data_IF_126295553848
#
_entry.id   IF_126295553848
#
_cell.length_a   1.000
_cell.length_b   1.000
_cell.length_c   1.000
_cell.angle_alpha   90.00
_cell.angle_beta   90.00
_cell.angle_gamma   90.00
#
_symmetry.space_group_name_H-M   'P 1'
#
loop_
_entity.id
_entity.type
_entity.pdbx_description
1 polymer ?
#
# COMPACT_ATOMS: atom_id res chain seq x y z
N UNK A 1 -32.26 -33.62 -11.16
CA UNK A 1 -30.74 -32.54 -11.22
C UNK A 1 -31.23 -32.35 -9.88
N UNK A 2 -29.88 -32.53 -8.88
CA UNK A 2 -29.88 -32.54 -7.60
C UNK A 2 -29.94 -30.82 -7.63
N UNK A 3 -29.88 -30.20 -6.25
CA UNK A 3 -29.59 -28.76 -6.35
C UNK A 3 -28.51 -28.72 -5.50
N UNK A 4 -28.10 -27.16 -6.45
CA UNK A 4 -26.44 -27.02 -5.75
C UNK A 4 -26.54 -26.45 -4.04
N UNK A 5 -25.40 -26.71 -3.48
CA UNK A 5 -25.58 -26.84 -2.25
C UNK A 5 -24.02 -26.06 -1.55
N UNK A 6 -23.61 -25.33 -1.24
CA UNK A 6 -22.43 -25.12 -0.59
C UNK A 6 -22.43 -24.97 0.99
N UNK A 7 -21.68 -25.30 1.53
CA UNK A 7 -21.74 -25.86 2.56
C UNK A 7 -20.30 -25.06 4.00
N UNK A 8 -19.67 -25.39 4.93
CA UNK A 8 -18.54 -25.16 5.94
C UNK A 8 -18.20 -26.51 6.61
N UNK A 9 -17.00 -27.26 6.41
CA UNK A 9 -16.87 -27.85 7.02
C UNK A 9 -16.01 -27.49 8.45
N UNK A 10 -15.90 -27.55 9.12
CA UNK A 10 -15.18 -27.18 10.14
C UNK A 10 -14.00 -28.36 11.04
N UNK A 11 -12.75 -28.52 11.24
CA UNK A 11 -12.06 -28.58 12.21
C UNK A 11 -11.73 -27.88 13.44
N UNK A 12 -12.23 -27.98 14.61
CA UNK A 12 -12.20 -27.51 16.19
C UNK A 12 -11.38 -28.28 16.87
N UNK A 13 -10.07 -27.26 17.15
CA UNK A 13 -9.20 -28.08 18.24
C UNK A 13 -8.21 -29.36 16.90
N UNK A 14 -8.41 -29.43 16.09
CA UNK A 14 -8.25 -30.74 15.27
C UNK A 14 -8.85 -31.61 15.18
N UNK A 15 -10.48 -31.76 15.96
CA UNK A 15 -11.60 -32.69 15.84
C UNK A 15 -12.49 -32.16 14.48
N UNK A 16 -13.02 -33.20 13.87
CA UNK A 16 -14.05 -32.47 13.25
C UNK A 16 -15.50 -31.95 13.87
N UNK A 17 -15.41 -30.67 13.81
CA UNK A 17 -17.17 -30.19 14.41
C UNK A 17 -17.91 -30.01 13.67
N UNK A 18 -18.02 -30.57 12.17
CA UNK A 18 -18.92 -30.22 11.27
C UNK A 18 -20.39 -30.72 11.90
N UNK A 19 -20.37 -31.39 12.01
CA UNK A 19 -21.70 -32.37 12.45
C UNK A 19 -22.50 -31.39 13.97
N UNK A 20 -21.12 -30.60 14.43
CA UNK A 20 -22.17 -30.24 15.95
C UNK A 20 -22.06 -28.64 15.27
N UNK A 21 -21.81 -27.86 14.02
CA UNK A 21 -21.60 -26.80 14.25
C UNK A 21 -22.95 -26.55 12.80
N UNK A 22 -22.93 -27.19 11.88
CA UNK A 22 -23.92 -27.28 10.57
C UNK A 22 -25.73 -27.12 11.12
N UNK A 23 -26.25 -27.29 11.89
CA UNK A 23 -27.21 -26.80 12.23
C UNK A 23 -27.29 -25.85 13.28
N UNK A 24 -26.56 -24.89 13.75
CA UNK A 24 -26.42 -23.48 13.82
C UNK A 24 -25.75 -22.86 13.24
N UNK A 25 -25.20 -22.92 12.18
CA UNK A 25 -25.06 -21.69 11.14
C UNK A 25 -25.46 -20.91 10.93
N UNK A 26 -25.57 -19.79 10.71
CA UNK A 26 -26.42 -18.98 10.35
C UNK A 26 -25.63 -18.52 9.00
N UNK A 27 -24.53 -17.70 9.40
CA UNK A 27 -23.53 -17.32 8.39
C UNK A 27 -22.09 -17.75 8.74
N UNK A 28 -21.08 -17.50 7.40
CA UNK A 28 -20.38 -18.07 7.69
C UNK A 28 -19.13 -17.60 6.74
N UNK A 29 -18.05 -15.80 7.42
CA UNK A 29 -17.12 -14.98 5.76
C UNK A 29 -15.70 -15.60 6.47
N UNK A 30 -15.31 -15.76 5.08
CA UNK A 30 -13.67 -16.12 5.15
C UNK A 30 -13.21 -14.59 4.27
N UNK A 31 -12.58 -13.97 5.13
CA UNK A 31 -11.82 -12.68 4.53
C UNK A 31 -10.58 -13.08 4.24
N UNK A 32 -9.91 -13.22 2.35
CA UNK A 32 -9.03 -13.77 2.20
C UNK A 32 -8.24 -12.12 1.44
N UNK A 33 -7.66 -12.18 1.96
CA UNK A 33 -6.38 -10.59 1.36
C UNK A 33 -4.95 -10.79 1.19
N UNK A 34 -4.49 -9.90 -0.02
CA UNK A 34 -3.50 -10.06 -0.55
C UNK A 34 -1.83 -9.81 0.29
N UNK A 35 -2.21 -8.74 1.09
CA UNK A 35 -1.08 -8.30 2.15
C UNK A 35 -1.56 -7.36 2.85
N UNK A 36 -0.70 -6.78 3.54
CA UNK A 36 -0.93 -5.79 4.56
C UNK A 36 -1.77 -5.54 6.03
N UNK A 37 -2.30 -7.13 6.04
CA UNK A 37 -3.05 -7.91 7.40
C UNK A 37 -3.00 -9.39 7.08
N UNK A 38 -4.00 -9.81 8.31
CA UNK A 38 -3.93 -11.19 8.17
C UNK A 38 -5.34 -11.63 7.66
N UNK A 39 -5.57 -12.57 7.12
CA UNK A 39 -6.90 -13.33 6.59
C UNK A 39 -7.82 -13.88 8.05
N UNK A 40 -9.16 -13.01 7.88
CA UNK A 40 -9.50 -13.61 9.22
C UNK A 40 -11.11 -14.53 8.29
N UNK A 41 -11.78 -14.90 9.59
CA UNK A 41 -13.13 -15.69 9.45
C UNK A 41 -13.79 -15.26 10.48
N UNK A 42 -15.33 -15.21 9.77
CA UNK A 42 -16.45 -14.70 10.90
C UNK A 42 -17.51 -15.90 10.87
N UNK A 43 -18.13 -16.20 12.29
CA UNK A 43 -19.11 -17.46 12.03
C UNK A 43 -20.11 -17.16 12.69
N UNK A 44 -21.37 -16.33 12.33
CA UNK A 44 -22.39 -16.84 13.10
C UNK A 44 -23.39 -17.88 13.79
N UNK A 45 -23.60 -17.92 14.41
CA UNK A 45 -24.23 -19.37 15.10
C UNK A 45 -25.88 -19.18 15.99
N UNK A 46 -26.70 -19.64 15.55
CA UNK A 46 -28.01 -19.50 16.40
C UNK A 46 -28.06 -20.40 17.55
N UNK A 47 -27.87 -19.74 18.80
CA UNK A 47 -27.56 -20.70 19.82
C UNK A 47 -29.44 -21.07 20.49
N UNK A 48 -29.92 -21.80 19.86
CA UNK A 48 -31.53 -21.91 20.07
C UNK A 48 -31.78 -22.94 21.34
N UNK A 49 -30.42 -23.47 21.53
CA UNK A 49 -30.61 -24.97 22.75
C UNK A 49 -29.75 -24.38 23.57
N UNK A 50 -29.18 -23.54 23.72
CA UNK A 50 -27.96 -22.67 24.74
C UNK A 50 -26.54 -23.66 24.58
N UNK A 51 -26.44 -24.10 23.45
CA UNK A 51 -24.96 -25.31 24.00
C UNK A 51 -23.60 -23.91 24.01
N UNK A 52 -23.70 -23.40 23.04
CA UNK A 52 -22.46 -22.42 22.64
C UNK A 52 -22.60 -21.35 24.16
N UNK A 53 -23.76 -20.88 24.28
CA UNK A 53 -23.31 -20.22 25.69
C UNK A 53 -22.95 -21.02 27.04
N UNK A 54 -22.90 -22.38 26.89
CA UNK A 54 -23.03 -23.37 27.75
C UNK A 54 -21.55 -24.31 27.50
N UNK A 55 -22.39 -25.55 27.24
CA UNK A 55 -20.81 -26.92 28.07
C UNK A 55 -20.12 -26.42 26.39
N UNK A 56 -20.44 -26.09 24.76
CA UNK A 56 -19.53 -25.80 24.41
C UNK A 56 -19.00 -24.02 23.35
N UNK A 57 -19.08 -23.41 25.37
CA UNK A 57 -17.93 -22.48 25.03
C UNK A 57 -17.37 -22.35 24.52
N UNK A 58 -16.58 -21.83 23.56
CA UNK A 58 -15.23 -21.56 22.54
C UNK A 58 -14.86 -20.57 23.75
N UNK A 59 -13.13 -20.82 23.38
CA UNK A 59 -11.89 -20.36 24.46
C UNK A 59 -11.32 -19.27 23.03
N UNK A 60 -10.93 -18.04 23.88
CA UNK A 60 -9.78 -17.22 22.61
C UNK A 60 -8.85 -17.97 22.46
N UNK A 61 -8.03 -18.34 21.58
CA UNK A 61 -6.97 -18.90 20.83
C UNK A 61 -7.37 -20.41 20.60
N UNK A 62 -8.34 -21.14 20.58
CA UNK A 62 -8.68 -21.88 20.03
C UNK A 62 -8.29 -21.98 18.70
N UNK A 63 -8.34 -23.46 17.79
CA UNK A 63 -7.79 -23.93 16.50
C UNK A 63 -8.90 -23.85 15.69
N UNK A 64 -9.02 -23.07 14.59
CA UNK A 64 -10.30 -23.13 13.58
C UNK A 64 -9.67 -23.93 11.96
N UNK A 65 -10.19 -24.37 11.67
CA UNK A 65 -9.50 -24.85 10.12
C UNK A 65 -10.65 -25.01 9.33
N UNK A 66 -11.43 -23.84 9.04
CA UNK A 66 -12.80 -23.84 8.02
C UNK A 66 -12.19 -24.59 6.58
N UNK A 67 -13.33 -24.84 5.49
CA UNK A 67 -13.29 -25.54 4.30
C UNK A 67 -14.26 -25.42 3.84
N UNK A 68 -14.49 -24.59 3.00
CA UNK A 68 -15.71 -24.45 2.18
C UNK A 68 -16.08 -25.92 1.17
N UNK A 69 -16.96 -26.11 1.07
CA UNK A 69 -17.58 -27.47 0.06
C UNK A 69 -18.59 -27.16 -0.83
N UNK A 70 -18.25 -27.39 -2.09
CA UNK A 70 -19.80 -26.90 -3.37
C UNK A 70 -19.77 -28.21 -3.77
N UNK A 71 -20.94 -28.55 -4.09
CA UNK A 71 -21.74 -29.70 -4.50
C UNK A 71 -22.86 -29.52 -5.94
N UNK A 72 -23.22 -29.81 -7.11
CA UNK A 72 -23.42 -29.19 -8.27
C UNK A 72 -23.14 -27.72 -8.54
N UNK A 73 -22.31 -27.35 -8.21
CA UNK A 73 -22.04 -25.86 -8.02
C UNK A 73 -21.73 -25.34 -9.45
N UNK A 74 -20.65 -25.63 -10.14
CA UNK A 74 -20.21 -25.54 -11.56
C UNK A 74 -20.65 -26.46 -12.81
N UNK A 75 -20.78 -27.07 -12.18
CA UNK A 75 -21.24 -28.81 -13.14
C UNK A 75 -22.09 -29.85 -12.13
N UNK A 76 -23.22 -30.59 -13.13
CA UNK A 76 -23.27 -31.64 -12.19
C UNK A 76 -23.07 -32.44 -11.73
N UNK A 77 -23.00 -33.19 -10.22
CA UNK A 77 -22.03 -34.60 -9.87
C UNK A 77 -21.09 -33.98 -9.43
N UNK A 78 -20.50 -32.64 -9.34
CA UNK A 78 -19.22 -31.84 -9.25
C UNK A 78 -18.93 -31.68 -7.63
N UNK A 79 -18.04 -32.39 -7.11
CA UNK A 79 -17.97 -31.77 -5.71
C UNK A 79 -16.34 -31.39 -5.69
N UNK A 80 -16.21 -29.91 -5.15
CA UNK A 80 -15.15 -28.95 -4.63
C UNK A 80 -14.80 -28.75 -3.45
N UNK A 81 -13.62 -29.16 -3.12
CA UNK A 81 -13.46 -28.46 -1.00
C UNK A 81 -12.32 -26.99 -1.39
N UNK A 82 -12.27 -26.26 -0.90
CA UNK A 82 -11.77 -25.00 -0.39
C UNK A 82 -11.32 -24.77 0.95
N UNK A 83 -10.07 -24.92 1.31
CA UNK A 83 -9.54 -24.43 2.37
C UNK A 83 -9.34 -23.58 2.99
N UNK A 84 -9.53 -22.41 3.84
CA UNK A 84 -9.57 -21.14 4.23
C UNK A 84 -8.21 -20.60 4.38
N UNK A 85 -7.18 -21.58 5.14
CA UNK A 85 -6.31 -21.81 6.24
C UNK A 85 -6.77 -21.89 7.51
N UNK A 86 -5.94 -22.26 8.15
CA UNK A 86 -5.64 -22.17 10.13
C UNK A 86 -6.22 -21.14 10.80
N UNK A 87 -6.33 -20.74 11.55
CA UNK A 87 -7.17 -19.68 12.39
C UNK A 87 -6.93 -19.77 13.95
N UNK A 88 -7.06 -19.08 14.73
CA UNK A 88 -6.99 -19.17 16.19
C UNK A 88 -8.59 -17.67 16.41
N UNK A 89 -9.35 -18.30 17.45
CA UNK A 89 -9.97 -17.57 18.21
C UNK A 89 -9.88 -16.65 18.52
N UNK A 90 -10.44 -15.10 18.13
CA UNK A 90 -9.63 -13.77 18.44
C UNK A 90 -10.71 -13.16 19.25
N UNK A 91 -11.92 -13.27 18.93
CA UNK A 91 -13.07 -12.72 19.88
C UNK A 91 -14.46 -13.56 19.67
N UNK A 92 -15.46 -14.01 21.11
CA UNK A 92 -16.22 -14.03 20.42
C UNK A 92 -18.49 -13.70 21.08
N UNK A 93 -18.91 -13.18 20.45
CA UNK A 93 -19.92 -12.49 21.92
C UNK A 93 -21.16 -13.11 21.31
N UNK A 94 -22.04 -12.82 22.37
CA UNK A 94 -23.16 -13.10 22.74
C UNK A 94 -24.63 -12.06 22.00
N UNK A 95 -25.74 -11.93 21.23
CA UNK A 95 -26.56 -11.44 21.26
C UNK A 95 -28.29 -12.16 21.48
N UNK A 96 -28.76 -10.97 22.17
CA UNK A 96 -29.91 -11.39 22.69
C UNK A 96 -31.27 -12.47 22.37
N UNK A 97 -32.34 -12.28 21.88
CA UNK A 97 -33.55 -12.89 21.79
C UNK A 97 -33.95 -13.05 20.50
N UNK A 98 -33.33 -13.62 19.73
CA UNK A 98 -33.14 -15.24 19.90
C UNK A 98 -31.49 -15.15 19.95
N UNK A 99 -30.88 -15.65 20.61
CA UNK A 99 -29.49 -15.65 20.76
C UNK A 99 -28.69 -16.34 19.94
N UNK A 100 -28.08 -15.53 19.40
CA UNK A 100 -26.93 -15.73 18.38
C UNK A 100 -25.50 -15.77 18.99
N UNK A 101 -24.74 -16.29 18.60
CA UNK A 101 -23.15 -16.26 19.26
C UNK A 101 -22.67 -15.83 17.45
N UNK A 102 -21.65 -14.88 17.86
CA UNK A 102 -21.07 -14.24 16.83
C UNK A 102 -19.16 -14.85 17.37
N UNK A 103 -18.20 -15.58 16.32
CA UNK A 103 -17.26 -15.86 16.69
C UNK A 103 -16.02 -15.73 15.42
N UNK A 104 -15.43 -15.15 15.79
CA UNK A 104 -13.72 -14.17 15.17
C UNK A 104 -12.58 -14.86 15.23
N UNK A 105 -12.15 -15.00 14.48
CA UNK A 105 -10.82 -15.84 14.00
C UNK A 105 -9.86 -14.90 12.95
N UNK A 106 -8.61 -15.35 13.24
CA UNK A 106 -7.33 -14.68 12.29
C UNK A 106 -6.45 -15.72 12.32
N UNK A 107 -5.62 -15.41 10.62
CA UNK A 107 -5.05 -16.52 10.53
C UNK A 107 -3.61 -16.41 11.71
N UNK A 108 -3.64 -15.57 12.91
CA UNK A 108 -2.32 -15.69 13.36
C UNK A 108 -2.54 -16.29 14.58
N UNK A 109 -1.15 -17.02 14.91
CA UNK A 109 -1.22 -17.86 16.10
C UNK A 109 -1.70 -17.05 17.27
N UNK A 110 -2.33 -17.78 18.29
CA UNK A 110 -2.87 -16.87 20.00
C UNK A 110 -1.47 -16.76 21.00
N UNK A 111 -1.26 -17.54 20.66
CA UNK A 111 0.04 -17.96 21.37
C UNK A 111 1.01 -16.96 21.40
N UNK A 112 1.37 -16.38 19.83
CA UNK A 112 2.48 -16.05 19.41
C UNK A 112 2.52 -14.81 19.87
N UNK A 113 4.19 -14.34 20.91
CA UNK A 113 4.40 -12.97 21.06
C UNK A 113 4.89 -11.93 19.60
N UNK A 114 4.06 -12.69 18.35
CA UNK A 114 4.51 -12.13 17.16
C UNK A 114 4.06 -10.52 16.98
N UNK A 115 2.72 -10.44 17.51
CA UNK A 115 2.24 -8.73 17.66
C UNK A 115 2.28 -8.40 18.64
N UNK A 116 2.37 -8.95 19.79
CA UNK A 116 1.98 -8.08 20.95
C UNK A 116 3.46 -8.27 22.07
N UNK A 117 4.71 -8.71 21.59
CA UNK A 117 5.61 -8.40 22.62
C UNK A 117 6.58 -7.38 21.40
N UNK A 118 6.70 -6.46 22.24
CA UNK A 118 7.62 -5.36 21.54
C UNK A 118 9.12 -5.89 21.67
N UNK A 119 10.07 -5.58 20.94
CA UNK A 119 11.73 -5.84 20.73
C UNK A 119 12.21 -4.59 20.48
N UNK A 120 13.71 -4.53 21.48
CA UNK A 120 14.93 -3.83 20.76
C UNK A 120 15.71 -4.67 20.37
N UNK A 121 15.89 -4.14 18.46
CA UNK A 121 17.19 -5.49 18.53
C UNK A 121 17.79 -4.84 17.07
N UNK A 122 18.98 -5.48 16.88
CA UNK A 122 19.89 -4.69 15.80
C UNK A 122 20.16 -6.12 15.08
N UNK A 123 19.57 -5.82 13.72
CA UNK A 123 20.51 -6.87 12.67
C UNK A 123 21.29 -6.50 11.93
N UNK A 124 22.63 -6.99 12.08
CA UNK A 124 23.57 -6.57 11.15
C UNK A 124 24.05 -7.88 10.20
N UNK A 125 24.82 -7.60 9.25
CA UNK A 125 25.02 -7.94 7.88
C UNK A 125 24.43 -9.78 7.77
N UNK A 126 23.15 -9.16 7.22
CA UNK A 126 22.22 -10.20 7.12
C UNK A 126 21.49 -10.03 5.54
N UNK A 127 20.28 -10.72 5.62
CA UNK A 127 19.42 -10.36 4.18
C UNK A 127 18.04 -10.55 4.89
N UNK A 128 17.18 -10.05 4.11
CA UNK A 128 15.44 -10.14 4.57
C UNK A 128 14.60 -11.37 4.42
N UNK A 129 15.45 -12.40 3.68
CA UNK A 129 15.08 -13.79 4.10
C UNK A 129 15.25 -14.07 5.43
N UNK A 130 16.59 -14.33 5.98
CA UNK A 130 17.24 -14.52 7.95
C UNK A 130 16.57 -13.99 8.83
N UNK A 131 16.51 -12.44 8.25
CA UNK A 131 15.16 -11.98 9.27
C UNK A 131 14.07 -12.63 9.43
N UNK A 132 13.12 -12.69 8.48
CA UNK A 132 11.81 -13.43 8.39
C UNK A 132 12.18 -14.88 8.73
N UNK A 133 13.31 -15.86 8.94
CA UNK A 133 13.36 -16.70 9.35
C UNK A 133 13.31 -16.66 10.69
N UNK A 134 13.83 -15.63 11.58
CA UNK A 134 14.41 -15.57 12.82
C UNK A 134 12.78 -15.15 13.65
N UNK A 135 12.65 -14.12 12.86
CA UNK A 135 10.81 -13.80 13.01
C UNK A 135 10.13 -15.17 13.30
N UNK A 136 9.95 -15.84 12.06
CA UNK A 136 9.10 -17.24 12.28
C UNK A 136 9.72 -18.09 12.82
N UNK A 137 10.01 -18.27 13.80
CA UNK A 137 11.02 -19.09 14.28
C UNK A 137 10.76 -18.61 16.18
N UNK A 138 10.47 -17.25 16.11
CA UNK A 138 9.75 -16.73 17.68
C UNK A 138 8.81 -16.69 17.67
N UNK A 139 7.93 -17.07 16.59
CA UNK A 139 6.50 -17.12 16.19
C UNK A 139 6.32 -18.38 16.49
N UNK A 140 7.02 -19.30 16.23
CA UNK A 140 6.23 -21.06 15.85
C UNK A 140 5.64 -21.42 14.99
N UNK A 141 6.03 -20.74 13.89
CA UNK A 141 5.17 -20.39 12.66
C UNK A 141 6.07 -20.88 11.05
N UNK A 142 6.04 -21.47 10.14
CA UNK A 142 7.26 -21.27 8.99
C UNK A 142 7.18 -20.22 8.14
N UNK A 143 8.17 -19.82 7.81
CA UNK A 143 8.24 -18.95 6.56
C UNK A 143 8.55 -19.69 5.23
N UNK A 144 7.37 -18.72 4.32
CA UNK A 144 7.42 -18.93 2.88
C UNK A 144 7.67 -17.50 1.71
N UNK A 145 8.86 -17.81 1.53
CA UNK A 145 9.99 -16.67 1.13
C UNK A 145 10.33 -17.21 -0.34
N UNK A 146 9.38 -15.89 -1.48
CA UNK A 146 9.07 -16.37 -2.74
C UNK A 146 9.37 -14.73 -2.99
N UNK A 147 10.72 -13.76 -2.68
CA UNK A 147 10.85 -12.92 -3.34
C UNK A 147 12.66 -12.54 -3.55
N UNK A 148 12.72 -11.95 -4.06
CA UNK A 148 14.31 -11.63 -4.71
C UNK A 148 14.93 -11.30 -2.77
N UNK A 149 16.05 -11.81 -3.03
CA UNK A 149 17.23 -11.52 -1.57
C UNK A 149 17.89 -10.30 -1.44
N UNK A 150 17.27 -9.55 -0.48
CA UNK A 150 18.07 -8.28 -0.05
C UNK A 150 19.18 -8.14 0.92
N UNK A 151 20.49 -7.81 0.53
CA UNK A 151 21.07 -8.19 1.58
C UNK A 151 21.02 -6.84 2.59
N UNK A 152 21.03 -6.68 4.09
CA UNK A 152 21.02 -5.70 4.65
C UNK A 152 22.43 -5.55 5.68
N UNK A 153 23.03 -4.78 5.43
CA UNK A 153 23.88 -4.08 6.45
C UNK A 153 23.85 -3.81 7.52
N UNK A 154 22.80 -3.44 8.17
CA UNK A 154 22.10 -3.00 9.36
C UNK A 154 21.37 -2.28 9.18
N UNK A 155 20.08 -2.94 10.19
CA UNK A 155 18.66 -2.54 10.54
C UNK A 155 18.03 -3.12 12.20
N UNK A 156 17.80 -1.72 12.61
CA UNK A 156 17.49 -1.90 13.79
C UNK A 156 15.44 -1.79 14.17
N UNK A 157 15.48 -2.78 14.91
CA UNK A 157 13.84 -3.25 15.56
C UNK A 157 13.99 -2.36 16.75
N UNK A 158 13.37 -1.01 16.72
CA UNK A 158 13.03 -0.50 17.91
C UNK A 158 11.71 -0.40 18.75
N UNK A 159 11.33 -0.42 19.68
CA UNK A 159 10.22 -1.30 20.46
C UNK A 159 8.87 -1.81 19.29
N UNK A 160 9.60 -2.42 18.48
CA UNK A 160 8.37 -2.73 17.45
C UNK A 160 8.37 -4.05 17.76
N UNK A 161 7.04 -4.84 17.61
CA UNK A 161 6.39 -6.23 17.46
C UNK A 161 7.16 -6.89 16.62
N UNK A 162 7.38 -7.63 16.09
CA UNK A 162 7.43 -8.80 15.14
C UNK A 162 7.24 -8.75 13.81
N UNK A 163 5.86 -8.44 14.00
CA UNK A 163 4.84 -8.51 12.65
C UNK A 163 5.25 -7.11 11.95
N UNK A 164 5.13 -6.04 13.00
CA UNK A 164 4.87 -4.84 12.52
C UNK A 164 6.24 -4.24 11.63
N UNK A 165 7.26 -4.72 12.53
CA UNK A 165 8.97 -4.58 12.30
C UNK A 165 8.99 -5.17 10.36
N UNK A 166 8.65 -6.42 10.59
CA UNK A 166 8.95 -7.34 9.63
C UNK A 166 8.41 -6.88 8.30
N UNK A 167 6.83 -6.99 8.21
CA UNK A 167 6.38 -6.13 7.44
C UNK A 167 6.97 -5.11 6.90
N UNK A 168 6.54 -3.46 7.40
CA UNK A 168 6.93 -2.34 7.30
C UNK A 168 8.88 -2.69 6.31
N UNK A 169 9.76 -3.90 6.50
CA UNK A 169 10.83 -4.06 6.44
C UNK A 169 10.46 -4.73 4.82
N UNK A 170 9.66 -5.25 4.66
CA UNK A 170 9.74 -6.41 3.81
C UNK A 170 8.76 -5.57 2.43
N UNK A 171 7.77 -4.28 2.96
CA UNK A 171 7.17 -3.03 2.37
C UNK A 171 8.50 -2.12 1.60
N UNK A 172 9.19 -2.08 2.42
CA UNK A 172 10.25 -0.90 2.19
C UNK A 172 11.43 -1.16 1.15
N UNK A 173 11.13 -2.46 0.80
CA UNK A 173 11.67 -2.99 -0.58
C UNK A 173 11.25 -3.57 -1.61
N UNK A 174 9.44 -3.11 -2.20
CA UNK A 174 8.51 -3.57 -3.09
C UNK A 174 7.75 -5.04 -2.62
N UNK A 175 7.98 -5.71 -1.69
CA UNK A 175 7.54 -7.05 -1.56
C UNK A 175 6.21 -6.88 -0.24
N UNK A 176 5.49 -7.95 -0.49
CA UNK A 176 4.47 -8.25 0.17
C UNK A 176 4.50 -9.47 1.05
N UNK A 177 3.29 -8.80 2.07
CA UNK A 177 4.13 -10.09 3.18
C UNK A 177 2.22 -10.21 3.29
N UNK A 178 1.95 -11.76 3.86
CA UNK A 178 0.96 -12.23 4.16
C UNK A 178 0.85 -13.31 5.51
N UNK A 179 -0.05 -13.49 6.12
CA UNK A 179 -0.09 -14.34 7.10
C UNK A 179 -1.03 -15.58 6.36
N UNK A 180 -1.16 -16.46 6.37
CA UNK A 180 -1.82 -17.42 5.42
C UNK A 180 -1.92 -19.15 6.40
N UNK A 181 -2.09 -19.54 6.26
CA UNK A 181 -2.54 -21.09 6.93
C UNK A 181 -1.08 -21.41 7.92
N UNK A 182 -1.00 -20.53 9.02
CA UNK A 182 0.41 -20.79 9.87
C UNK A 182 1.59 -20.93 9.51
N UNK A 183 1.67 -19.92 8.26
CA UNK A 183 3.11 -19.21 7.97
C UNK A 183 3.28 -18.15 7.83
N UNK A 184 4.11 -17.60 7.55
CA UNK A 184 4.36 -16.42 7.32
C UNK A 184 5.38 -16.40 5.60
N UNK A 185 4.21 -15.34 4.51
CA UNK A 185 4.32 -15.26 2.99
C UNK A 185 4.61 -14.37 2.57
N UNK A 186 6.35 -14.31 2.40
CA UNK A 186 6.73 -13.18 1.44
C UNK A 186 7.06 -13.42 -0.41
N UNK A 187 6.44 -12.44 -0.83
CA UNK A 187 6.36 -12.41 -2.25
C UNK A 187 6.46 -11.30 -2.98
N UNK A 188 6.59 -11.11 -4.08
CA UNK A 188 7.12 -9.87 -5.39
C UNK A 188 5.28 -10.07 -5.73
N UNK A 189 4.82 -8.74 -5.49
CA UNK A 189 3.48 -8.92 -6.41
C UNK A 189 3.53 -8.80 -7.75
N UNK A 190 4.85 -7.57 -8.36
CA UNK A 190 4.87 -8.09 -9.86
C UNK A 190 5.21 -9.33 -10.36
N UNK A 191 6.00 -10.35 -9.78
CA UNK A 191 5.45 -11.47 -10.24
C UNK A 191 4.11 -12.24 -10.49
N UNK A 192 3.48 -11.92 -9.42
CA UNK A 192 2.41 -12.67 -8.90
C UNK A 192 0.89 -11.84 -10.19
N UNK A 193 1.25 -10.33 -10.18
CA UNK A 193 0.29 -9.75 -11.74
C UNK A 193 0.70 -10.61 -12.71
N UNK A 194 1.96 -10.93 -13.27
CA UNK A 194 2.13 -11.58 -13.96
C UNK A 194 1.93 -12.86 -14.64
N UNK A 195 1.15 -13.88 -13.33
CA UNK A 195 0.92 -14.98 -13.82
C UNK A 195 -0.89 -15.05 -14.35
N UNK A 196 -0.91 -16.16 -14.76
CA UNK A 196 -2.46 -16.48 -15.97
C UNK A 196 -3.64 -15.93 -15.12
N UNK A 197 -4.49 -15.23 -16.14
CA UNK A 197 -5.66 -15.34 -15.10
C UNK A 197 -6.24 -16.72 -14.80
N UNK A 198 -6.66 -16.75 -13.47
CA UNK A 198 -7.56 -17.79 -13.38
C UNK A 198 -9.39 -18.07 -13.72
N UNK A 199 -9.69 -16.73 -13.99
CA UNK A 199 -11.03 -16.40 -14.31
C UNK A 199 -10.80 -15.61 -15.59
N UNK A 200 -12.05 -15.84 -16.53
CA UNK A 200 -12.27 -14.47 -17.08
C UNK A 200 -13.80 -14.31 -16.45
N UNK A 201 -14.30 -12.83 -16.13
CA UNK A 201 -15.76 -12.73 -16.08
C UNK A 201 -16.06 -11.52 -16.41
N UNK A 202 -17.32 -11.58 -17.36
CA UNK A 202 -18.17 -10.77 -17.86
C UNK A 202 -19.14 -9.65 -16.74
N UNK A 203 -19.68 -8.52 -16.96
CA UNK A 203 -20.68 -8.22 -16.26
C UNK A 203 -21.63 -8.64 -15.86
N UNK A 204 -22.57 -9.21 -16.45
CA UNK A 204 -23.16 -10.44 -16.72
C UNK A 204 -23.10 -11.44 -15.43
N UNK A 205 -21.79 -11.59 -14.91
CA UNK A 205 -21.49 -12.76 -13.89
C UNK A 205 -21.44 -11.63 -12.43
N UNK A 206 -21.58 -10.39 -12.79
CA UNK A 206 -21.44 -9.49 -11.10
C UNK A 206 -23.48 -9.17 -10.82
N UNK A 207 -23.11 -9.22 -9.68
CA UNK A 207 -23.99 -8.95 -8.72
C UNK A 207 -24.84 -7.14 -9.01
N UNK A 208 -25.86 -6.75 -9.03
CA UNK A 208 -25.94 -5.33 -8.95
C UNK A 208 -25.23 -4.66 -8.14
N UNK A 209 -25.06 -2.99 -8.56
CA UNK A 209 -23.91 -2.36 -7.56
C UNK A 209 -22.80 -2.39 -7.71
N UNK A 210 -21.79 -2.99 -8.88
CA UNK A 210 -20.60 -3.41 -8.70
C UNK A 210 -19.70 -1.67 -8.68
N UNK A 211 -18.82 -1.15 -8.59
CA UNK A 211 -18.46 0.06 -8.58
C UNK A 211 -16.88 -0.13 -9.17
N UNK A 212 -16.32 0.60 -10.12
CA UNK A 212 -14.96 1.21 -10.89
C UNK A 212 -14.56 2.83 -10.40
N UNK A 213 -13.54 2.62 -9.96
CA UNK A 213 -12.74 3.75 -9.31
C UNK A 213 -11.63 3.85 -10.04
N UNK A 214 -11.30 5.28 -10.58
CA UNK A 214 -9.74 5.62 -10.51
C UNK A 214 -9.26 6.76 -10.20
N UNK A 215 -8.12 7.42 -9.37
CA UNK A 215 -7.86 8.66 -9.27
C UNK A 215 -6.66 8.58 -9.35
N UNK A 216 -6.55 10.16 -10.04
CA UNK A 216 -4.33 10.19 -10.39
C UNK A 216 -4.30 10.91 -8.95
N UNK A 217 -5.33 11.57 -7.87
CA UNK A 217 -4.60 11.92 -6.69
C UNK A 217 -3.63 10.94 -6.01
N UNK A 218 -2.58 11.27 -5.99
CA UNK A 218 -0.94 10.47 -4.77
C UNK A 218 -0.21 9.14 -5.89
N UNK A 219 -1.08 9.46 -7.49
CA UNK A 219 -0.61 9.36 -8.52
C UNK A 219 0.99 9.62 -8.71
N UNK A 220 2.08 9.16 -9.30
CA UNK A 220 3.51 9.58 -9.30
C UNK A 220 3.79 9.45 -10.94
N UNK A 221 4.45 10.12 -12.03
CA UNK A 221 4.59 9.74 -12.95
C UNK A 221 6.27 9.32 -13.05
N UNK A 222 7.13 9.08 -12.14
CA UNK A 222 8.31 8.70 -12.04
C UNK A 222 8.81 9.23 -10.55
N UNK A 223 10.41 8.56 -9.79
CA UNK A 223 10.33 8.70 -8.61
C UNK A 223 11.51 9.41 -8.60
N UNK A 224 12.55 10.57 -7.76
CA UNK A 224 13.63 10.87 -7.76
C UNK A 224 13.91 10.76 -5.98
N UNK A 225 14.90 9.86 -6.16
CA UNK A 225 15.48 9.14 -4.82
C UNK A 225 16.72 10.09 -4.61
N UNK A 226 17.26 10.71 -3.38
CA UNK A 226 18.16 10.96 -2.99
C UNK A 226 18.62 11.08 -1.45
N UNK A 227 19.96 10.48 -1.58
CA UNK A 227 20.04 9.99 0.13
C UNK A 227 21.75 9.88 0.27
N UNK A 228 22.03 10.68 0.96
CA UNK A 228 23.65 11.00 1.38
C UNK A 228 24.59 10.10 2.81
N UNK A 229 24.84 9.03 2.47
CA UNK A 229 25.21 8.00 3.25
C UNK A 229 26.64 8.51 3.90
N UNK A 230 26.27 9.57 5.29
CA UNK A 230 27.56 10.15 5.73
C UNK A 230 28.70 9.27 6.10
N UNK A 231 28.04 7.92 6.49
CA UNK A 231 29.57 6.94 6.89
C UNK A 231 30.39 6.73 6.29
N UNK A 232 29.84 6.30 4.88
CA UNK A 232 30.49 6.09 3.56
C UNK A 232 30.87 7.07 2.66
N UNK A 233 30.48 8.56 3.04
CA UNK A 233 30.62 9.39 2.20
C UNK A 233 30.48 9.56 0.63
N UNK A 234 28.78 8.73 0.95
CA UNK A 234 28.46 8.59 -0.81
C UNK A 234 27.28 9.43 -0.38
N UNK A 235 27.01 9.54 -2.15
CA UNK A 235 25.53 10.28 -2.13
C UNK A 235 24.57 9.32 -3.08
N UNK A 236 24.17 8.45 -3.09
CA UNK A 236 23.11 7.61 -3.86
C UNK A 236 22.04 8.98 -4.56
N UNK A 237 21.55 9.23 -5.56
CA UNK A 237 20.51 9.23 -6.76
C UNK A 237 20.08 7.95 -7.57
N UNK A 238 18.87 8.02 -7.36
CA UNK A 238 17.93 7.36 -8.13
C UNK A 238 17.04 7.81 -9.27
N UNK A 239 16.75 7.93 -10.49
CA UNK A 239 15.77 8.63 -10.76
C UNK A 239 15.28 7.56 -12.14
N UNK A 240 13.73 7.54 -12.00
CA UNK A 240 12.87 6.62 -12.54
C UNK A 240 11.42 7.18 -13.28
N UNK A 241 11.26 6.89 -14.35
CA UNK A 241 9.94 7.65 -14.82
C UNK A 241 10.41 9.02 -15.14
N UNK A 242 9.54 10.18 -16.10
CA UNK A 242 9.53 10.99 -16.26
C UNK A 242 7.98 11.68 -15.71
N UNK A 243 7.79 13.13 -16.72
CA UNK A 243 6.96 13.82 -16.55
C UNK A 243 6.46 14.66 -15.07
N UNK A 244 5.55 15.37 -15.00
CA UNK A 244 5.46 16.65 -14.20
C UNK A 244 4.90 15.47 -12.58
N UNK A 245 4.77 14.84 -12.75
CA UNK A 245 4.37 14.23 -10.78
C UNK A 245 5.69 13.57 -10.80
N UNK A 246 6.59 13.84 -9.91
CA UNK A 246 7.78 13.05 -9.52
C UNK A 246 7.54 13.00 -7.83
N UNK A 247 7.69 11.60 -7.44
CA UNK A 247 7.87 11.33 -5.76
C UNK A 247 9.05 11.25 -5.67
N UNK A 248 9.24 12.38 -4.60
CA UNK A 248 10.61 12.80 -3.84
C UNK A 248 10.70 11.48 -3.00
N UNK A 249 11.82 10.93 -2.22
CA UNK A 249 11.91 9.72 -1.47
C UNK A 249 13.59 9.70 -0.97
N UNK A 250 13.89 9.82 0.27
CA UNK A 250 14.88 10.23 0.61
C UNK A 250 15.44 9.44 1.89
N UNK A 251 14.47 7.82 2.16
CA UNK A 251 15.13 6.68 3.00
C UNK A 251 16.19 6.27 3.19
N UNK A 252 16.92 5.83 4.04
CA UNK A 252 18.34 5.86 4.31
C UNK A 252 18.65 4.92 3.54
N UNK A 253 19.45 4.39 2.87
CA UNK A 253 20.14 3.00 2.29
C UNK A 253 21.64 2.98 2.41
N UNK A 254 22.19 1.90 2.53
CA UNK A 254 23.87 1.13 2.67
C UNK A 254 24.68 1.57 1.11
N UNK A 255 23.41 1.17 0.08
CA UNK A 255 24.54 1.35 -1.25
C UNK A 255 23.12 1.16 -2.71
N UNK A 256 23.74 1.56 -3.59
CA UNK A 256 23.14 1.71 -4.64
C UNK A 256 21.89 0.77 -5.09
N UNK A 257 22.04 -0.18 -5.04
CA UNK A 257 20.97 -1.62 -5.37
C UNK A 257 19.95 -1.38 -4.15
N UNK A 258 20.25 -0.85 -2.87
CA UNK A 258 19.12 -0.20 -2.10
C UNK A 258 18.53 0.68 -2.28
N UNK A 259 19.02 1.48 -2.22
CA UNK A 259 18.26 2.89 -3.28
C UNK A 259 17.84 2.90 -3.79
N UNK A 260 17.96 1.68 -5.28
CA UNK A 260 16.71 1.47 -6.39
C UNK A 260 15.94 1.05 -5.94
N UNK A 261 15.74 -0.16 -5.53
CA UNK A 261 14.58 -1.26 -4.73
C UNK A 261 13.46 -0.13 -4.06
N UNK A 262 14.24 0.66 -3.05
CA UNK A 262 13.91 1.50 -2.32
C UNK A 262 12.70 2.52 -2.85
N UNK A 263 13.77 3.26 -3.97
CA UNK A 263 12.53 4.04 -5.33
C UNK A 263 12.13 3.82 -5.81
N UNK A 264 11.92 2.09 -6.50
CA UNK A 264 11.27 1.51 -7.09
C UNK A 264 9.86 1.65 -6.32
N UNK A 265 9.88 0.68 -5.13
CA UNK A 265 9.22 0.36 -4.51
C UNK A 265 7.87 1.51 -3.55
N UNK A 266 8.35 2.82 -3.65
CA UNK A 266 8.10 3.90 -2.76
C UNK A 266 6.72 4.69 -4.28
N UNK A 267 7.45 4.10 -5.64
CA UNK A 267 6.76 4.90 -6.74
C UNK A 267 5.68 3.69 -7.32
N UNK A 268 6.07 2.85 -7.00
CA UNK A 268 5.22 1.35 -7.35
C UNK A 268 4.09 1.44 -6.24
N UNK A 269 4.17 1.59 -5.40
CA UNK A 269 3.17 1.60 -4.10
C UNK A 269 2.66 2.48 -3.83
N UNK A 270 2.88 3.79 -4.43
CA UNK A 270 2.44 4.85 -4.57
C UNK A 270 1.21 4.84 -5.91
N UNK A 271 1.43 3.95 -7.09
CA UNK A 271 0.71 3.99 -8.13
C UNK A 271 -0.01 2.93 -7.82
N UNK A 272 -0.06 2.28 -6.94
CA UNK A 272 -0.85 0.56 -6.05
C UNK A 272 -2.16 1.23 -6.11
N UNK A 273 -3.21 0.11 -6.86
CA UNK A 273 -4.57 0.69 -6.79
C UNK A 273 -5.20 1.72 -7.26
N UNK A 274 -4.25 3.09 -8.01
CA UNK A 274 -5.20 3.53 -9.11
C UNK A 274 -6.50 3.11 -9.44
N UNK A 275 -6.30 2.37 -9.84
CA UNK A 275 -7.63 1.44 -11.00
C UNK A 275 -8.50 0.45 -10.03
N UNK A 276 -9.19 0.54 -9.38
CA UNK A 276 -9.95 -0.23 -8.24
C UNK A 276 -11.39 -0.80 -9.53
N UNK A 277 -11.77 -2.39 -9.00
CA UNK A 277 -13.13 -2.74 -9.27
C UNK A 277 -13.28 -3.41 -7.97
N UNK A 278 -14.85 -3.06 -7.27
CA UNK A 278 -15.57 -3.79 -6.70
C UNK A 278 -16.59 -4.34 -7.33
N UNK A 279 -16.62 -5.73 -6.92
CA UNK A 279 -17.36 -6.78 -7.71
C UNK A 279 -18.11 -7.83 -6.62
N UNK A 280 -19.42 -8.31 -6.69
CA UNK A 280 -19.92 -9.25 -5.92
C UNK A 280 -20.13 -10.47 -6.94
N UNK A 281 -20.14 -11.83 -7.13
CA UNK A 281 -20.16 -12.81 -7.55
C UNK A 281 -21.25 -13.76 -6.95
N UNK A 282 -22.04 -15.02 -7.51
CA UNK A 282 -22.28 -15.90 -7.22
C UNK A 282 -21.48 -16.78 -6.83
N UNK A 283 -20.86 -17.56 -6.26
CA UNK A 283 -19.90 -18.29 -5.49
C UNK A 283 -19.20 -18.56 -6.19
N UNK A 284 -18.27 -17.82 -6.18
CA UNK A 284 -16.53 -18.57 -7.10
C UNK A 284 -15.67 -18.93 -6.14
N UNK A 285 -15.56 -20.21 -5.38
CA UNK A 285 -15.11 -20.85 -4.76
C UNK A 285 -12.93 -20.73 -5.23
N UNK A 286 -12.55 -20.56 -6.39
CA UNK A 286 -11.49 -20.81 -6.92
C UNK A 286 -11.06 -19.29 -6.98
N UNK A 287 -11.70 -18.39 -6.49
CA UNK A 287 -11.45 -17.06 -6.40
C UNK A 287 -10.51 -16.56 -5.59
N UNK A 288 -9.23 -16.69 -5.11
CA UNK A 288 -8.60 -16.30 -3.95
C UNK A 288 -7.70 -14.54 -3.95
N UNK A 289 -7.45 -14.08 -2.98
CA UNK A 289 -6.58 -12.89 -3.43
C UNK A 289 -5.40 -13.25 -3.83
N UNK A 290 -4.22 -12.90 -4.44
CA UNK A 290 -3.01 -12.91 -4.55
C UNK A 290 -3.79 -13.33 -6.77
N UNK A 291 -4.37 -14.30 -6.62
CA UNK A 291 -4.73 -14.25 -8.23
C UNK A 291 -4.77 -13.50 -9.41
N UNK A 292 -4.72 -13.12 -10.46
CA UNK A 292 -5.45 -12.56 -11.21
C UNK A 292 -7.21 -13.13 -12.09
N UNK A 293 -7.70 -11.94 -12.48
CA UNK A 293 -8.75 -12.22 -13.28
C UNK A 293 -8.70 -11.51 -14.18
N UNK A 294 -9.58 -12.15 -15.45
CA UNK A 294 -9.46 -11.20 -16.72
C UNK A 294 -10.93 -10.79 -16.95
N UNK A 295 -11.32 -8.80 -16.47
CA UNK A 295 -12.32 -8.56 -17.19
C UNK A 295 -12.87 -8.41 -18.60
N UNK A 296 -13.54 -8.56 -19.25
CA UNK A 296 -14.01 -8.49 -20.69
C UNK A 296 -15.52 -8.17 -20.38
N UNK A 297 -15.66 -7.26 -21.82
CA UNK A 297 -17.14 -6.63 -21.98
C UNK A 297 -17.29 -5.00 -21.46
N UNK A 298 -16.49 -4.64 -21.05
CA UNK A 298 -16.54 -3.66 -19.96
C UNK A 298 -15.99 -2.37 -21.10
N UNK A 299 -15.45 -2.62 -22.08
CA UNK A 299 -15.09 -1.69 -23.42
C UNK A 299 -13.91 -1.00 -21.85
N UNK A 300 -13.19 0.11 -22.05
CA UNK A 300 -12.17 0.47 -21.80
C UNK A 300 -11.61 -0.01 -20.10
N UNK A 301 -13.12 -0.22 -19.74
CA UNK A 301 -13.03 -0.46 -18.05
C UNK A 301 -12.40 -2.37 -18.25
N UNK A 302 -11.96 -3.16 -19.19
CA UNK A 302 -11.70 -4.64 -19.43
C UNK A 302 -10.13 -4.54 -19.23
N UNK A 303 -9.73 -5.79 -18.59
CA UNK A 303 -8.54 -5.88 -18.79
C UNK A 303 -8.25 -6.95 -17.89
N UNK A 304 -7.00 -6.84 -17.07
CA UNK A 304 -6.21 -7.70 -16.55
C UNK A 304 -6.23 -7.08 -14.89
N UNK A 305 -7.09 -7.72 -14.02
CA UNK A 305 -7.14 -7.11 -12.60
C UNK A 305 -6.53 -8.37 -11.41
N UNK A 306 -5.48 -7.64 -10.53
CA UNK A 306 -5.30 -8.40 -9.64
C UNK A 306 -6.30 -8.82 -8.34
N UNK A 307 -6.23 -9.61 -7.71
CA UNK A 307 -7.24 -9.84 -6.60
C UNK A 307 -6.52 -9.57 -5.58
N UNK A 308 -6.72 -8.11 -5.13
CA UNK A 308 -6.71 -7.26 -3.06
C UNK A 308 -7.42 -8.39 -1.96
N UNK A 309 -8.37 -8.52 -2.86
CA UNK A 309 -9.26 -9.48 -1.48
C UNK A 309 -10.79 -10.07 -2.07
N UNK A 310 -10.46 -11.13 -1.43
CA UNK A 310 -11.57 -11.71 -1.56
C UNK A 310 -12.79 -12.36 -1.04
N UNK A 311 -13.31 -12.11 -0.47
CA UNK A 311 -14.92 -12.00 0.66
C UNK A 311 -15.95 -13.48 0.10
N UNK A 312 -15.63 -14.54 1.18
CA UNK A 312 -16.63 -15.39 0.67
C UNK A 312 -17.64 -15.57 1.09
N UNK A 313 -18.87 -15.38 1.49
CA UNK A 313 -19.82 -15.49 1.87
C UNK A 313 -20.93 -16.24 2.63
N UNK A 314 -21.33 -17.19 2.86
CA UNK A 314 -22.23 -18.28 3.14
C UNK A 314 -22.82 -18.33 4.16
N UNK A 315 -24.29 -18.66 3.42
CA UNK A 315 -25.94 -18.34 4.17
C UNK A 315 -26.21 -17.30 4.48
N UNK A 316 -27.40 -17.47 5.44
CA UNK A 316 -28.25 -15.67 4.96
C UNK A 316 -29.28 -15.98 4.00
N UNK A 317 -29.35 -14.85 3.57
CA UNK A 317 -30.45 -14.83 2.38
C UNK A 317 -30.09 -14.77 0.77
N UNK A 318 -28.52 -14.59 0.82
CA UNK A 318 -27.89 -14.81 -0.67
C UNK A 318 -27.29 -16.10 -0.70
N UNK A 319 -27.19 -16.95 0.23
CA UNK A 319 -26.63 -18.20 -0.29
C UNK A 319 -24.90 -17.73 -0.31
N UNK A 320 -24.28 -18.70 -0.89
CA UNK A 320 -22.76 -17.88 -1.11
C UNK A 320 -22.82 -16.76 -2.31
N UNK A 321 -21.69 -16.27 -1.54
CA UNK A 321 -21.15 -15.18 -2.56
C UNK A 321 -20.30 -15.08 -2.99
N UNK A 322 -19.10 -14.41 -3.45
CA UNK A 322 -18.15 -14.16 -3.49
C UNK A 322 -17.69 -12.71 -3.74
N UNK A 323 -17.18 -11.88 -3.12
CA UNK A 323 -17.47 -10.35 -2.43
C UNK A 323 -15.84 -10.08 -3.05
N UNK A 324 -15.33 -9.39 -4.49
CA UNK A 324 -13.91 -9.24 -4.80
C UNK A 324 -13.56 -7.65 -4.70
N UNK A 325 -12.11 -7.18 -4.11
CA UNK A 325 -11.71 -6.11 -4.13
C UNK A 325 -10.56 -6.54 -5.05
N UNK A 326 -10.90 -5.45 -6.48
CA UNK A 326 -9.71 -6.04 -8.04
C UNK A 326 -8.76 -4.36 -7.84
N UNK A 327 -7.97 -4.97 -8.24
CA UNK A 327 -7.26 -3.21 -9.01
C UNK A 327 -6.86 -3.47 -10.32
N UNK A 328 -6.60 -2.53 -11.12
CA UNK A 328 -6.15 -3.22 -12.33
C UNK A 328 -4.43 -3.36 -12.64
N UNK A 329 -3.76 -4.47 -13.44
CA UNK A 329 -2.61 -4.53 -13.48
C UNK A 329 -2.47 -3.38 -14.55
N UNK A 330 -1.75 -1.87 -13.67
CA UNK A 330 -0.77 -1.41 -15.42
C UNK A 330 0.75 -2.12 -15.03
N UNK A 331 1.32 -1.25 -16.09
CA UNK A 331 2.26 -1.38 -16.33
C UNK A 331 3.57 -0.44 -15.39
N UNK A 332 4.41 -1.24 -14.50
CA UNK A 332 5.60 -1.30 -13.36
C UNK A 332 6.01 -0.56 -14.23
N UNK A 333 6.92 0.81 -14.04
CA UNK A 333 8.22 1.46 -14.22
C UNK A 333 9.79 0.76 -13.47
N UNK A 334 9.90 0.01 -14.39
CA UNK A 334 10.94 -0.19 -14.07
C UNK A 334 12.69 0.39 -14.88
N UNK A 335 12.54 1.17 -15.76
CA UNK A 335 13.23 1.92 -16.23
C UNK A 335 14.35 3.20 -15.35
N UNK A 336 15.49 2.44 -14.84
CA UNK A 336 16.29 3.72 -13.42
C UNK A 336 17.41 4.07 -14.31
N UNK A 337 17.71 5.23 -13.60
CA UNK A 337 18.82 6.51 -14.07
C UNK A 337 19.40 6.35 -12.53
N UNK A 338 21.07 5.76 -12.25
CA UNK A 338 21.29 5.56 -10.99
C UNK A 338 22.74 6.27 -11.41
N UNK A 339 23.03 6.96 -9.87
CA UNK A 339 24.25 7.92 -9.70
C UNK A 339 24.83 7.27 -8.34
N UNK A 340 25.99 7.31 -8.05
CA UNK A 340 26.63 7.44 -7.04
C UNK A 340 28.20 8.06 -7.30
N UNK A 341 28.05 9.25 -6.55
CA UNK A 341 29.09 10.44 -5.98
C UNK A 341 29.67 10.44 -4.65
N UNK A 342 30.72 10.83 -4.58
CA UNK A 342 31.28 11.43 -3.09
C UNK A 342 30.60 13.06 -2.44
N UNK A 343 30.43 12.67 -1.73
CA UNK A 343 30.28 14.25 -1.20
C UNK A 343 30.71 15.17 -1.69
N UNK A 344 32.31 15.08 -2.17
CA UNK A 344 33.36 16.45 -2.55
C UNK A 344 33.15 16.37 -3.90
N UNK A 345 32.76 15.86 -5.01
CA UNK A 345 32.53 15.39 -6.23
C UNK A 345 31.76 16.08 -6.46
N UNK A 346 30.21 16.36 -5.48
CA UNK A 346 29.16 16.68 -5.70
C UNK A 346 29.51 18.27 -5.15
N UNK A 347 29.99 18.45 -4.41
CA UNK A 347 30.52 19.91 -4.17
C UNK A 347 31.05 20.71 -5.10
N UNK A 348 31.81 20.00 -5.89
CA UNK A 348 32.45 20.85 -7.08
C UNK A 348 31.48 20.57 -8.60
N UNK A 349 30.68 19.88 -8.16
CA UNK A 349 29.34 19.45 -9.32
C UNK A 349 28.67 20.72 -9.26
N UNK A 350 28.28 20.81 -7.93
CA UNK A 350 27.51 22.30 -7.30
C UNK A 350 28.18 23.59 -7.49
N UNK A 351 29.36 23.60 -7.34
CA UNK A 351 30.28 24.28 -7.69
C UNK A 351 30.50 25.00 -9.32
N UNK A 352 30.77 23.95 -10.34
CA UNK A 352 30.16 24.13 -11.18
C UNK A 352 28.93 24.51 -12.42
N UNK A 353 28.33 24.11 -11.49
CA UNK A 353 26.96 24.45 -12.40
C UNK A 353 26.34 26.23 -11.45
N UNK A 354 27.11 26.47 -10.66
CA UNK A 354 27.05 27.55 -10.30
C UNK A 354 28.28 28.90 -10.87
N UNK A 355 29.41 27.67 -11.56
CA UNK A 355 30.37 29.02 -12.02
C UNK A 355 30.22 29.02 -13.69
N UNK A 356 29.00 28.35 -14.45
CA UNK A 356 28.43 28.59 -15.80
C UNK A 356 28.03 29.50 -16.08
N UNK A 357 26.66 29.94 -14.92
CA UNK A 357 25.50 30.81 -14.85
C UNK A 357 26.56 32.25 -14.48
N UNK A 358 27.90 32.75 -14.27
CA UNK A 358 28.51 33.91 -14.29
C UNK A 358 29.14 34.48 -15.49
N UNK A 359 28.74 34.62 -16.55
CA UNK A 359 29.19 35.37 -17.43
C UNK A 359 28.14 35.52 -18.54
N UNK A 360 26.92 36.99 -18.55
CA UNK A 360 26.89 37.64 -19.54
C UNK A 360 26.05 39.04 -18.25
N UNK A 361 26.88 39.91 -18.82
CA UNK A 361 26.04 40.78 -18.19
C UNK A 361 25.46 41.66 -19.39
N UNK A 362 24.28 41.32 -19.75
CA UNK A 362 23.15 41.78 -20.69
C UNK A 362 22.36 42.19 -19.87
N UNK A 363 22.06 43.71 -20.44
CA UNK A 363 20.83 44.38 -19.37
C UNK A 363 19.48 43.84 -20.10
N UNK A 364 19.11 42.67 -19.62
CA UNK A 364 17.69 42.29 -19.50
C UNK A 364 17.21 42.08 -18.83
N UNK A 365 15.47 42.68 -18.44
CA UNK A 365 14.99 42.54 -17.51
C UNK A 365 14.37 41.25 -16.59
N UNK A 366 14.80 40.90 -15.63
CA UNK A 366 14.61 39.36 -14.86
C UNK A 366 13.56 38.88 -15.20
N UNK A 367 13.32 37.65 -15.45
CA UNK A 367 12.11 36.94 -15.90
C UNK A 367 11.80 35.62 -14.51
N UNK A 368 10.94 35.30 -14.87
CA UNK A 368 10.37 34.37 -13.86
C UNK A 368 11.05 33.40 -13.44
N UNK A 369 11.99 32.98 -12.00
CA UNK A 369 12.63 31.69 -11.38
C UNK A 369 13.88 32.34 -11.93
N UNK A 370 14.56 33.76 -12.01
CA UNK A 370 15.72 33.87 -11.87
C UNK A 370 15.65 34.54 -10.07
N UNK A 371 17.15 34.86 -9.81
CA UNK A 371 17.19 35.67 -8.72
C UNK A 371 17.46 36.59 -8.72
N UNK A 372 17.25 37.68 -7.86
CA UNK A 372 17.48 39.30 -8.28
C UNK A 372 17.72 39.65 -7.08
N UNK A 373 19.10 40.45 -6.76
CA UNK A 373 19.55 41.16 -5.81
C UNK A 373 19.09 42.25 -5.56
N UNK A 374 18.44 42.80 -4.68
CA UNK A 374 17.94 43.90 -4.16
C UNK A 374 18.88 44.45 -3.43
N UNK A 375 19.52 45.74 -3.84
CA UNK A 375 20.52 46.53 -3.61
C UNK A 375 20.16 47.68 -2.09
N UNK A 376 18.53 48.07 -2.32
CA UNK A 376 18.40 49.27 -1.51
C UNK A 376 17.13 48.15 -1.10
N UNK A 377 16.47 48.87 0.33
CA UNK A 377 14.94 48.79 0.75
C UNK A 377 14.58 49.31 -0.38
N UNK A 378 13.06 48.21 -0.82
CA UNK A 378 12.17 49.06 -1.83
C UNK A 378 10.56 48.80 -0.55
N UNK A 379 9.26 49.52 -1.36
CA UNK A 379 7.93 48.84 -0.78
C UNK A 379 7.99 47.69 -1.84
N UNK A 380 6.97 47.02 -1.07
CA UNK A 380 6.36 45.59 -1.83
C UNK A 380 4.90 46.31 -2.07
N UNK A 381 4.62 45.67 -2.86
CA UNK A 381 2.77 45.88 -3.22
C UNK A 381 2.17 44.44 -3.41
N UNK A 382 0.76 44.64 -3.15
CA UNK A 382 0.15 43.50 -3.11
C UNK A 382 0.06 42.79 -4.81
N UNK A 383 0.07 43.57 -5.79
CA UNK A 383 -0.28 43.62 -7.02
C UNK A 383 0.94 44.31 -8.04
N UNK A 384 0.77 44.03 -8.94
CA UNK A 384 2.06 44.48 -10.00
C UNK A 384 1.52 46.49 -10.86
N UNK A 385 0.57 46.05 -10.48
CA UNK A 385 -0.44 47.55 -10.84
C UNK A 385 -0.12 49.27 -9.94
N UNK A 386 -0.17 48.15 -8.65
CA UNK A 386 0.25 49.07 -7.83
C UNK A 386 1.67 49.68 -7.50
N UNK A 387 2.41 48.61 -7.69
CA UNK A 387 4.41 48.40 -8.09
C UNK A 387 4.31 49.91 -8.69
N UNK A 388 3.79 49.26 -9.91
CA UNK A 388 3.70 50.44 -10.92
C UNK A 388 3.37 51.86 -10.94
N UNK A 389 2.16 51.92 -10.24
CA UNK A 389 1.87 53.06 -9.72
C UNK A 389 2.06 53.80 -8.35
N UNK A 390 3.39 53.46 -7.57
CA UNK A 390 3.92 53.24 -6.79
C UNK A 390 2.76 53.33 -5.23
N UNK A 391 1.15 53.34 -5.79
CA UNK A 391 0.40 53.57 -4.57
C UNK A 391 0.00 52.06 -3.82
N UNK A 392 -0.73 52.14 -3.02
CA UNK A 392 -1.23 51.13 -2.16
C UNK A 392 -2.72 51.65 -2.47
N UNK A 393 -3.99 50.47 -3.12
CA UNK A 393 -5.17 50.44 -2.87
C UNK A 393 -5.62 50.31 -1.70
N UNK A 394 -6.69 51.11 -1.20
CA UNK A 394 -7.01 51.05 0.02
C UNK A 394 -7.98 49.41 0.60
N UNK A 395 -7.37 48.50 1.59
CA UNK A 395 -7.77 47.41 2.10
C UNK A 395 -6.60 46.33 1.72
N UNK A 396 -5.31 46.85 0.68
CA UNK A 396 -4.16 45.75 0.33
C UNK A 396 -3.27 46.01 0.98
N UNK A 397 -2.37 45.04 1.72
CA UNK A 397 -1.32 45.19 2.42
C UNK A 397 -0.25 45.76 1.59
N UNK A 398 0.74 46.38 2.25
CA UNK A 398 2.13 46.75 1.78
C UNK A 398 3.27 45.99 2.35
N UNK A 399 4.46 45.45 2.07
CA UNK A 399 5.68 45.45 2.73
C UNK A 399 6.63 46.00 2.93
N UNK A 400 7.62 45.76 3.62
CA UNK A 400 9.10 46.85 3.20
C UNK A 400 9.75 45.49 2.65
N UNK A 401 10.45 45.74 1.68
CA UNK A 401 11.53 44.69 1.39
C UNK A 401 13.12 45.13 1.54
N UNK A 402 13.75 44.85 2.10
CA UNK A 402 14.96 44.94 2.39
C UNK A 402 16.19 44.62 1.76
N UNK A 403 17.67 45.14 1.46
CA UNK A 403 18.34 44.50 0.70
C UNK A 403 18.43 43.17 0.68
N UNK A 404 18.69 42.14 0.09
CA UNK A 404 19.00 40.78 -0.06
C UNK A 404 18.65 40.13 -1.80
N UNK A 405 19.16 38.51 -1.86
CA UNK A 405 18.85 38.27 -2.56
C UNK A 405 17.22 37.39 -2.51
N UNK A 406 16.29 37.54 -3.59
CA UNK A 406 15.03 36.79 -3.81
C UNK A 406 15.24 36.32 -5.25
N UNK A 407 13.53 35.32 -5.03
CA UNK A 407 13.59 34.91 -6.58
C UNK A 407 12.40 35.72 -7.09
N UNK A 408 12.71 35.37 -8.31
CA UNK A 408 11.31 36.54 -9.33
C UNK A 408 10.46 35.08 -9.12
N UNK A 409 9.13 35.47 -8.93
CA UNK A 409 7.89 34.72 -8.67
C UNK A 409 7.61 34.74 -10.14
N UNK A 410 6.78 35.90 -10.38
CA UNK A 410 6.72 36.33 -11.46
C UNK A 410 6.80 37.79 -11.39
N UNK A 411 6.81 38.31 -13.76
CA UNK A 411 6.99 39.34 -14.16
C UNK A 411 5.82 40.08 -14.76
N UNK A 412 5.22 41.43 -14.37
CA UNK A 412 4.35 41.88 -15.36
C UNK A 412 4.72 43.56 -15.02
N UNK A 413 4.51 44.19 -16.36
CA UNK A 413 4.09 45.10 -16.59
C UNK A 413 5.84 46.18 -15.97
N UNK A 414 6.71 45.58 -16.20
CA UNK A 414 8.17 45.71 -15.79
C UNK A 414 8.03 45.56 -14.40
N UNK A 415 7.27 45.39 -13.60
CA UNK A 415 7.52 45.07 -12.22
C UNK A 415 7.88 43.47 -11.66
N UNK A 416 8.71 43.29 -10.79
CA UNK A 416 9.20 41.56 -10.59
C UNK A 416 8.07 41.70 -8.79
N UNK A 417 7.57 40.36 -8.99
CA UNK A 417 7.27 39.90 -7.80
C UNK A 417 8.25 39.14 -6.82
N UNK A 418 8.69 39.54 -5.53
CA UNK A 418 10.07 39.06 -5.47
C UNK A 418 9.51 38.24 -3.68
N UNK A 419 10.15 36.79 -3.85
CA UNK A 419 9.97 36.18 -2.56
C UNK A 419 11.53 35.36 -1.73
N UNK A 420 11.08 34.62 -1.27
CA UNK A 420 12.47 34.31 -0.17
C UNK A 420 11.59 32.54 -0.46
N UNK A 421 10.92 31.98 -1.10
CA UNK A 421 10.45 30.85 -1.05
C UNK A 421 9.87 30.69 -2.50
N UNK A 422 10.49 29.52 -3.86
CA UNK A 422 10.23 29.75 -5.10
C UNK A 422 8.78 29.11 -5.80
N UNK A 423 7.95 28.41 -4.49
CA UNK A 423 6.92 27.64 -4.79
C UNK A 423 5.71 29.27 -4.33
N UNK A 424 5.82 30.36 -3.21
CA UNK A 424 4.99 31.07 -2.87
C UNK A 424 5.15 32.24 -2.73
N UNK A 425 3.99 32.93 -3.81
CA UNK A 425 3.83 34.67 -4.45
C UNK A 425 4.35 35.65 -3.22
N UNK A 426 5.22 36.48 -3.56
CA UNK A 426 6.00 37.56 -2.66
C UNK A 426 5.35 38.82 -3.06
N UNK A 427 6.24 40.01 -2.69
CA UNK A 427 5.45 41.17 -3.04
C UNK A 427 5.87 41.38 -4.59
N UNK A 428 5.10 42.46 -4.94
CA UNK A 428 5.75 43.27 -6.07
C UNK A 428 6.61 44.40 -5.58
N UNK A 429 7.32 44.57 -6.17
CA UNK A 429 8.10 45.89 -6.55
C UNK A 429 8.69 46.46 -7.91
N UNK A 430 8.86 48.03 -7.54
CA UNK A 430 9.29 48.53 -8.80
C UNK A 430 10.90 48.32 -8.97
N UNK A 431 11.48 47.85 -10.03
CA UNK A 431 12.75 47.52 -9.60
C UNK A 431 13.80 48.58 -9.84
N UNK A 432 13.18 49.59 -10.80
CA UNK A 432 13.66 51.16 -11.06
C UNK A 432 13.78 51.88 -9.58
#
# INVERSE_FOLDING_TARGET
MEPRKASVALLYNGKNATAQVSPYLASFTYTDVSSGSSDTISVELNDRDRKWIGPWLPQTGDRLKPTIRTQNWDADNIKTSFLCGAFCVDDFSFKGNPIRMSLDGVAIPATSSFKSTKRTQTYEKTNLKEIGQKVAERAGIALFYEAKEMTIEKVEQNDQDDCSFYNSLVTKYGFAMKIFNGKIVVFDEATYEQKPTIATLTEEDFDPNWSWNTSIAGTYTGVKYEYTNSKKNKTFTVEAGDGDRILTCNEAAENLTEATAIALAALNSANKGTTTLNLTLKGRWYIFATACVLIVGLGKLSGKYYVDKAIHTLGGDSGYKTALRLRKVEKRITDVKTQSSTVAERSKSKKSSSSKNSKSSSSGTPTKGDTYELKTTKKGYYTAAEAAAGQVKPGNPSVVRRPGTYYVFNTSQGMLNLTTAKSVPGSWINPN
#
